data_IF_852839072999
#
_entry.id   IF_852839072999
#
_cell.length_a   1.000
_cell.length_b   1.000
_cell.length_c   1.000
_cell.angle_alpha   90.00
_cell.angle_beta   90.00
_cell.angle_gamma   90.00
#
_symmetry.space_group_name_H-M   'P 1'
#
loop_
_entity.id
_entity.type
_entity.pdbx_description
1 polymer ?
#
# COMPACT_ATOMS: atom_id res chain seq x y z
N UNK A 1 -24.06 2.59 -8.59
CA UNK A 1 -22.69 2.76 -8.37
C UNK A 1 -23.23 4.05 -8.58
N UNK A 2 -22.70 5.39 -7.62
CA UNK A 2 -22.34 6.47 -8.39
C UNK A 2 -21.12 6.56 -8.20
N UNK A 3 -20.39 6.37 -9.60
CA UNK A 3 -19.08 6.48 -9.83
C UNK A 3 -18.82 7.92 -10.11
N UNK A 4 -17.45 8.58 -9.32
CA UNK A 4 -16.93 9.81 -9.72
C UNK A 4 -16.33 9.80 -10.56
N UNK A 5 -16.20 10.05 -11.80
CA UNK A 5 -15.30 10.00 -12.94
C UNK A 5 -13.91 10.75 -12.90
N UNK A 6 -13.62 11.75 -11.85
CA UNK A 6 -12.43 12.28 -11.59
C UNK A 6 -11.68 11.13 -11.03
N UNK A 7 -12.58 10.63 -9.90
CA UNK A 7 -11.78 9.55 -8.96
C UNK A 7 -11.33 8.64 -9.57
N UNK A 8 -11.85 8.04 -10.69
CA UNK A 8 -11.88 6.84 -11.50
C UNK A 8 -10.55 7.23 -12.52
N UNK A 9 -10.22 8.83 -13.12
CA UNK A 9 -9.04 8.45 -13.37
C UNK A 9 -8.09 8.92 -12.72
N UNK A 10 -7.67 9.34 -12.07
CA UNK A 10 -6.97 9.21 -10.26
C UNK A 10 -6.56 8.00 -10.21
N UNK A 11 -7.57 7.15 -9.57
CA UNK A 11 -7.74 5.61 -9.04
C UNK A 11 -6.65 4.96 -10.30
N UNK A 12 -6.91 5.26 -11.80
CA UNK A 12 -6.20 4.55 -12.89
C UNK A 12 -4.90 4.71 -13.16
N UNK A 13 -4.62 6.50 -12.68
CA UNK A 13 -3.00 7.26 -12.67
C UNK A 13 -2.46 6.70 -11.71
N UNK A 14 -2.90 6.24 -10.79
CA UNK A 14 -2.34 5.83 -9.52
C UNK A 14 -1.80 4.24 -9.44
N UNK A 15 -2.11 3.70 -10.32
CA UNK A 15 -1.56 2.23 -10.66
C UNK A 15 -0.02 2.28 -11.35
N UNK A 16 0.88 1.52 -10.69
CA UNK A 16 2.17 2.26 -10.82
C UNK A 16 2.87 3.49 -10.08
N UNK A 17 2.06 3.97 -9.15
CA UNK A 17 2.59 4.93 -8.34
C UNK A 17 3.28 4.66 -6.95
N UNK A 18 4.87 4.64 -6.97
CA UNK A 18 5.54 4.69 -5.76
C UNK A 18 4.97 5.54 -4.46
N UNK A 19 4.60 5.06 -3.52
CA UNK A 19 4.00 6.07 -2.61
C UNK A 19 5.33 6.18 -1.23
N UNK A 20 6.06 5.37 -1.70
CA UNK A 20 7.30 5.75 -0.57
C UNK A 20 7.73 7.77 -0.21
N UNK A 21 7.94 8.25 -1.00
CA UNK A 21 7.93 9.25 -1.23
C UNK A 21 7.32 10.11 -1.05
N UNK A 22 5.67 10.07 -1.27
CA UNK A 22 4.90 10.97 -0.34
C UNK A 22 5.18 10.76 0.92
N UNK A 23 4.85 9.60 1.04
CA UNK A 23 4.60 9.20 2.53
C UNK A 23 6.13 9.31 3.63
N UNK A 24 7.11 9.94 3.03
CA UNK A 24 8.22 10.65 3.45
C UNK A 24 7.65 12.43 3.49
N UNK A 25 7.33 12.98 2.77
CA UNK A 25 6.55 14.11 2.82
C UNK A 25 6.00 14.69 3.73
N UNK A 26 4.55 13.86 3.86
CA UNK A 26 3.48 14.08 4.61
C UNK A 26 3.10 13.40 5.95
N UNK A 27 4.11 12.29 6.23
CA UNK A 27 3.96 11.34 7.72
C UNK A 27 5.25 12.02 8.16
N UNK A 28 5.25 11.60 9.84
CA UNK A 28 6.40 11.16 10.89
C UNK A 28 6.70 9.93 10.08
N UNK A 29 7.70 9.99 9.89
CA UNK A 29 8.92 8.54 9.90
C UNK A 29 8.58 7.70 11.21
N UNK A 30 7.69 5.96 10.09
CA UNK A 30 6.55 5.07 11.51
C UNK A 30 5.64 5.05 12.10
N UNK A 31 5.26 6.41 11.06
CA UNK A 31 3.67 6.75 11.42
C UNK A 31 2.92 5.02 11.21
N UNK A 32 1.98 4.76 11.64
CA UNK A 32 1.06 3.76 11.03
C UNK A 32 0.31 4.77 10.31
N UNK A 33 -0.61 3.85 8.93
CA UNK A 33 -1.08 3.94 7.82
C UNK A 33 -0.60 5.46 7.18
N UNK A 34 0.96 5.51 6.68
CA UNK A 34 1.64 6.94 6.42
C UNK A 34 1.64 6.52 4.56
N UNK A 35 1.28 5.30 4.13
CA UNK A 35 1.24 4.88 3.00
C UNK A 35 -0.12 5.15 2.54
N UNK A 36 -1.13 5.28 3.06
CA UNK A 36 -2.67 5.46 2.93
C UNK A 36 -2.52 7.03 3.34
N UNK A 37 -1.97 7.37 3.41
CA UNK A 37 -2.15 9.27 3.96
C UNK A 37 -1.15 9.53 2.86
N UNK A 38 -0.44 8.93 2.14
CA UNK A 38 0.00 9.02 0.86
C UNK A 38 -0.74 9.10 -0.10
N UNK A 39 -1.38 7.90 -0.21
CA UNK A 39 -2.63 7.77 -1.11
C UNK A 39 -3.94 9.15 -1.18
N UNK A 40 -4.07 9.28 0.10
CA UNK A 40 -5.02 10.18 0.03
C UNK A 40 -4.14 11.87 -0.42
N UNK A 41 -3.10 12.23 0.06
CA UNK A 41 -2.69 13.33 -0.18
C UNK A 41 -2.54 13.31 -1.91
N UNK A 42 -2.14 12.22 -2.73
CA UNK A 42 -1.86 12.12 -3.98
C UNK A 42 -3.28 12.34 -5.05
N UNK A 43 -4.61 12.32 -4.37
CA UNK A 43 -5.84 12.08 -4.69
C UNK A 43 -5.86 13.13 -4.46
N UNK A 44 -5.42 14.02 -3.81
CA UNK A 44 -6.21 15.73 -3.35
C UNK A 44 -6.79 15.91 -1.92
N UNK A 45 -6.54 14.87 -1.55
CA UNK A 45 -7.44 14.99 -0.07
C UNK A 45 -6.38 15.09 0.98
N UNK A 46 -6.60 16.15 1.74
CA UNK A 46 -6.08 16.07 3.40
C UNK A 46 -6.22 15.02 3.79
N UNK A 47 -4.19 14.82 4.29
CA UNK A 47 -4.19 12.85 5.31
C UNK A 47 -4.69 12.99 6.11
N UNK A 48 -5.99 12.16 6.38
CA UNK A 48 -6.19 11.92 7.85
C UNK A 48 -6.16 10.26 8.20
N UNK A 49 -6.30 9.93 9.77
CA UNK A 49 -6.84 8.46 9.85
C UNK A 49 -8.44 8.37 10.83
N UNK A 50 -9.13 7.47 10.54
CA UNK A 50 -9.64 7.39 11.87
C UNK A 50 -11.22 8.56 11.48
N UNK A 51 -11.49 9.30 10.50
CA UNK A 51 -12.22 9.92 10.50
C UNK A 51 -13.90 9.41 10.12
N UNK A 52 -14.95 9.93 10.69
CA UNK A 52 -16.11 9.30 10.14
C UNK A 52 -17.11 9.31 9.44
N UNK A 53 -16.55 10.50 8.46
CA UNK A 53 -16.71 11.17 7.00
C UNK A 53 -15.85 10.21 6.55
N UNK A 54 -16.71 9.77 5.08
CA UNK A 54 -15.74 9.49 4.12
C UNK A 54 -15.23 10.42 3.11
N UNK A 55 -14.23 9.81 2.97
CA UNK A 55 -13.13 9.91 2.43
C UNK A 55 -12.97 11.04 1.07
N UNK A 56 -14.33 10.63 0.29
CA UNK A 56 -14.43 11.22 -1.35
C UNK A 56 -15.73 12.17 -1.10
N UNK A 57 -15.71 13.15 -0.72
CA UNK A 57 -16.62 14.03 -0.86
C UNK A 57 -18.29 13.43 0.20
N UNK A 58 -17.66 12.77 1.40
CA UNK A 58 -18.49 12.07 2.31
C UNK A 58 -19.25 10.75 1.81
N UNK A 59 -18.96 9.98 0.48
CA UNK A 59 -19.60 9.53 -0.28
C UNK A 59 -18.92 8.00 -1.06
N UNK A 60 -17.38 7.96 -0.47
CA UNK A 60 -16.41 6.66 -1.14
C UNK A 60 -15.47 7.09 -0.32
N UNK A 61 -15.47 5.64 0.57
CA UNK A 61 -14.20 5.64 1.36
C UNK A 61 -13.28 4.78 1.08
N UNK A 62 -11.86 5.04 0.77
CA UNK A 62 -10.55 4.85 0.08
C UNK A 62 -9.60 4.00 1.15
N UNK A 63 -9.68 2.84 1.06
CA UNK A 63 -9.14 1.71 1.79
C UNK A 63 -7.30 1.44 1.00
N UNK A 64 -6.50 1.96 1.32
CA UNK A 64 -4.97 0.84 0.83
C UNK A 64 -4.97 -0.47 1.27
N UNK A 65 -5.03 -1.29 0.56
CA UNK A 65 -4.89 -2.90 0.97
C UNK A 65 -2.95 -2.89 0.44
N UNK A 66 -2.15 -3.68 1.56
CA UNK A 66 -1.31 -4.48 1.38
C UNK A 66 -1.26 -5.91 0.59
N UNK A 67 -0.53 -6.02 -0.29
CA UNK A 67 -0.82 -7.04 -0.80
C UNK A 67 0.58 -8.04 -1.52
N UNK A 68 0.30 -8.77 -1.76
CA UNK A 68 1.99 -10.14 -1.74
C UNK A 68 1.43 -11.35 -2.60
N UNK A 69 2.98 -12.13 -3.31
CA UNK A 69 2.62 -13.34 -3.55
C UNK A 69 2.99 -14.32 -2.73
N UNK A 70 2.15 -15.22 -2.72
CA UNK A 70 2.40 -16.35 -1.95
C UNK A 70 1.75 -17.89 -2.10
N UNK A 71 2.89 -18.56 -2.83
CA UNK A 71 2.16 -19.72 -3.53
C UNK A 71 1.49 -19.79 -4.95
N UNK A 72 1.90 -18.76 -5.49
CA UNK A 72 1.05 -18.28 -6.32
C UNK A 72 -0.29 -17.51 -6.39
N UNK A 73 -0.47 -17.54 -5.35
CA UNK A 73 -1.85 -16.04 -5.11
C UNK A 73 -1.24 -15.08 -4.55
N UNK A 74 -2.19 -14.10 -5.12
CA UNK A 74 -1.98 -12.54 -4.01
C UNK A 74 -2.84 -12.70 -3.17
N UNK A 75 -2.44 -12.39 -1.74
CA UNK A 75 -2.74 -12.22 -0.49
C UNK A 75 -2.53 -10.81 -0.08
N UNK A 76 -3.79 -10.69 1.38
CA UNK A 76 -3.07 -9.15 1.85
C UNK A 76 -3.32 -9.62 3.24
N UNK A 77 -3.13 -8.70 4.03
CA UNK A 77 -3.44 -8.56 5.63
C UNK A 77 -4.49 -7.86 5.98
N UNK A 78 -5.23 -8.40 7.49
CA UNK A 78 -6.50 -7.92 7.59
C UNK A 78 -6.62 -6.47 7.46
N UNK A 79 -7.65 -5.74 6.91
CA UNK A 79 -7.79 -4.58 6.98
C UNK A 79 -8.76 -3.65 7.60
N UNK A 80 -7.92 -2.14 8.71
CA UNK A 80 -9.26 -1.60 9.25
C UNK A 80 -10.30 -0.81 8.43
N UNK A 81 -11.25 -1.07 8.93
CA UNK A 81 -12.22 -0.25 8.45
C UNK A 81 -12.36 0.99 9.23
N UNK A 82 -12.82 0.98 10.40
CA UNK A 82 -12.40 2.55 11.44
C UNK A 82 -12.67 1.82 12.71
N UNK A 83 -11.87 2.95 13.68
CA UNK A 83 -12.51 3.03 15.05
C UNK A 83 -13.61 2.56 15.59
N UNK A 84 -13.70 2.22 16.99
CA UNK A 84 -14.87 1.15 17.42
C UNK A 84 -16.01 2.46 16.73
N UNK A 85 -16.08 3.76 17.49
CA UNK A 85 -17.07 4.66 17.55
C UNK A 85 -17.54 4.80 16.05
N UNK A 86 -17.28 4.89 15.08
CA UNK A 86 -17.28 4.39 13.81
C UNK A 86 -18.40 3.86 13.29
N UNK A 87 -19.47 4.41 12.70
CA UNK A 87 -20.33 3.04 11.85
C UNK A 87 -19.58 2.35 11.31
N UNK A 88 -19.02 0.78 11.10
CA UNK A 88 -19.19 0.23 10.14
C UNK A 88 -18.97 -0.03 8.94
N UNK A 89 -20.73 0.11 9.08
CA UNK A 89 -21.87 0.08 7.52
C UNK A 89 -21.24 1.56 6.98
N UNK A 90 -21.70 2.47 7.20
CA UNK A 90 -21.23 3.44 6.54
C UNK A 90 -20.03 3.44 5.86
N UNK A 91 -19.01 3.31 6.67
CA UNK A 91 -17.65 2.94 6.24
C UNK A 91 -17.08 1.86 5.05
N UNK A 92 -18.08 1.01 5.38
CA UNK A 92 -18.08 0.36 4.04
C UNK A 92 -19.29 -0.10 2.67
N UNK A 93 -19.70 1.22 3.32
CA UNK A 93 -21.28 1.47 1.93
C UNK A 93 -20.41 1.88 0.50
N UNK A 94 -19.64 2.30 0.11
CA UNK A 94 -18.64 2.47 -0.74
C UNK A 94 -17.31 2.39 -0.73
N UNK A 95 -16.45 1.43 -1.29
CA UNK A 95 -14.81 1.91 -1.35
C UNK A 95 -14.57 1.65 -2.19
N UNK A 96 -13.47 2.78 -2.74
CA UNK A 96 -12.36 2.39 -3.17
C UNK A 96 -11.06 1.88 -3.03
N UNK A 97 -11.31 0.45 -3.34
CA UNK A 97 -9.82 -0.18 -2.73
C UNK A 97 -8.72 -0.37 -3.44
N UNK A 98 -7.51 0.42 -3.05
CA UNK A 98 -6.42 0.11 -4.37
C UNK A 98 -5.41 -0.43 -3.33
N UNK A 99 -4.57 -1.03 -4.15
CA UNK A 99 -3.75 -2.38 -3.86
C UNK A 99 -2.41 -2.13 -3.64
N UNK A 100 -1.99 -1.76 -3.27
CA UNK A 100 -0.26 -1.54 -3.30
C UNK A 100 0.45 -2.51 -2.67
N UNK A 101 1.56 -3.16 -3.38
CA UNK A 101 2.51 -4.40 -3.32
C UNK A 101 3.02 -3.84 -1.61
N UNK A 102 3.25 -5.30 -0.97
CA UNK A 102 3.70 -4.82 0.66
C UNK A 102 5.54 -4.82 0.05
N UNK A 103 6.23 -5.16 -0.91
CA UNK A 103 7.54 -4.85 -0.93
C UNK A 103 8.05 -4.07 -1.10
N UNK A 104 7.40 -3.30 -2.57
CA UNK A 104 7.75 -1.87 -3.15
C UNK A 104 6.91 -0.72 -2.22
N UNK A 105 6.08 -1.03 -2.08
CA UNK A 105 4.90 -0.02 -2.03
C UNK A 105 4.00 0.73 -3.33
N UNK A 106 4.52 0.20 -4.58
CA UNK A 106 3.91 0.78 -5.42
C UNK A 106 2.53 0.12 -5.51
N UNK A 107 1.46 0.75 -5.71
CA UNK A 107 0.14 0.71 -6.35
C UNK A 107 0.03 -0.59 -7.67
N UNK A 108 -0.37 -1.37 -7.07
CA UNK A 108 -0.62 -2.53 -8.34
C UNK A 108 -2.08 -2.72 -8.89
N UNK A 109 -3.26 -1.74 -8.66
CA UNK A 109 -4.12 -1.74 -9.14
C UNK A 109 -5.51 -1.36 -8.05
N UNK A 110 -6.43 -1.34 -8.77
CA UNK A 110 -7.74 -0.92 -7.66
C UNK A 110 -8.83 -1.15 -8.00
N UNK A 111 -9.90 -1.12 -7.31
CA UNK A 111 -11.43 -1.99 -7.39
C UNK A 111 -12.08 -1.21 -6.77
N UNK A 112 -13.25 -0.77 -6.92
CA UNK A 112 -14.49 -0.21 -6.72
C UNK A 112 -15.62 -1.32 -6.31
N UNK A 113 -15.83 -1.10 -5.28
CA UNK A 113 -16.93 -2.27 -4.20
C UNK A 113 -18.05 -1.13 -3.72
N UNK A 114 -19.24 -2.01 -3.40
CA UNK A 114 -20.30 -1.34 -2.51
C UNK A 114 -20.54 -2.71 -1.65
N UNK A 115 -21.17 -2.18 -0.54
CA UNK A 115 -22.19 -3.27 0.39
C UNK A 115 -22.94 -2.99 0.06
N UNK A 116 -23.45 -4.56 -0.29
CA UNK A 116 -24.94 -4.47 -0.93
C UNK A 116 -24.97 -6.29 -0.99
N UNK A 117 -26.54 -6.96 -0.29
CA UNK A 117 -27.09 -8.09 -0.91
C UNK A 117 -26.50 -8.96 0.29
N UNK A 118 -25.83 -9.97 -0.90
CA UNK A 118 -25.34 -11.59 0.17
C UNK A 118 -23.70 -10.98 0.81
N UNK A 119 -23.13 -10.15 0.17
CA UNK A 119 -21.90 -9.73 1.33
C UNK A 119 -22.34 -8.70 2.64
N UNK A 120 -23.40 -8.27 2.24
CA UNK A 120 -23.69 -7.41 3.60
C UNK A 120 -24.28 -8.71 4.39
N UNK A 121 -24.99 -9.29 4.20
CA UNK A 121 -25.72 -10.72 5.17
C UNK A 121 -24.62 -11.16 5.75
N UNK A 122 -23.25 -11.78 4.72
CA UNK A 122 -22.17 -12.01 5.25
C UNK A 122 -21.66 -11.61 6.87
N UNK A 123 -21.53 -10.02 6.35
CA UNK A 123 -20.35 -9.23 7.54
C UNK A 123 -21.47 -9.28 8.47
N UNK A 124 -22.92 -9.26 8.39
CA UNK A 124 -23.97 -8.72 9.47
C UNK A 124 -23.57 -10.22 10.63
N UNK A 125 -23.71 -11.38 9.45
CA UNK A 125 -23.31 -12.83 10.87
C UNK A 125 -22.40 -12.61 11.50
N UNK A 126 -20.98 -11.72 11.17
CA UNK A 126 -20.16 -12.01 12.24
C UNK A 126 -20.13 -11.07 13.61
N UNK A 127 -21.21 -10.30 13.51
CA UNK A 127 -21.84 -9.42 15.12
C UNK A 127 -21.93 -10.82 16.19
N UNK A 128 -22.61 -12.04 15.38
CA UNK A 128 -23.18 -13.23 16.55
C UNK A 128 -22.15 -13.91 16.53
N UNK A 129 -21.08 -13.97 15.59
CA UNK A 129 -20.10 -15.01 15.94
C UNK A 129 -18.98 -14.32 17.26
N UNK A 130 -18.61 -15.52 17.95
CA UNK A 130 -17.23 -15.48 18.98
C UNK A 130 -16.30 -15.41 18.65
N UNK A 131 -15.38 -14.69 18.43
CA UNK A 131 -13.82 -14.38 17.76
C UNK A 131 -13.05 -15.28 18.66
N UNK A 132 -13.66 -15.92 19.63
CA UNK A 132 -12.50 -16.90 20.29
C UNK A 132 -12.49 -18.62 19.95
N UNK A 133 -13.20 -18.95 19.38
CA UNK A 133 -14.12 -20.25 18.56
C UNK A 133 -14.19 -19.77 17.20
N UNK A 134 -14.71 -18.75 16.74
CA UNK A 134 -15.17 -18.70 15.06
C UNK A 134 -13.91 -17.65 14.82
N UNK A 135 -13.86 -17.84 13.40
CA UNK A 135 -13.60 -16.81 13.14
C UNK A 135 -14.14 -15.37 12.05
N UNK A 136 -14.73 -14.65 12.48
CA UNK A 136 -15.50 -14.05 11.81
C UNK A 136 -14.47 -13.06 11.12
N UNK A 137 -15.60 -12.94 9.49
CA UNK A 137 -15.19 -11.87 8.88
C UNK A 137 -15.33 -10.16 9.21
N UNK A 138 -15.66 -9.81 9.99
CA UNK A 138 -15.41 -8.42 9.80
C UNK A 138 -15.46 -8.27 12.17
N UNK A 139 -14.26 -8.25 12.98
CA UNK A 139 -14.33 -8.29 14.03
C UNK A 139 -13.34 -7.12 14.66
N UNK A 140 -13.40 -6.88 16.07
CA UNK A 140 -13.14 -5.46 16.79
C UNK A 140 -11.68 -6.28 17.64
N UNK A 141 -10.90 -5.40 17.27
CA UNK A 141 -9.13 -5.73 17.93
C UNK A 141 -8.95 -4.73 18.51
N UNK A 142 -8.55 -5.01 19.93
CA UNK A 142 -7.86 -3.79 20.60
C UNK A 142 -6.19 -4.07 20.36
N UNK A 143 -6.08 -2.93 20.29
CA UNK A 143 -4.66 -1.84 19.75
C UNK A 143 -4.00 -1.61 20.65
N UNK A 144 -2.95 -2.15 21.61
CA UNK A 144 -1.96 -1.05 22.41
C UNK A 144 -1.31 0.07 21.65
N UNK A 145 -1.45 0.88 22.24
CA UNK A 145 -0.85 2.50 21.19
C UNK A 145 0.85 2.53 22.61
N UNK A 146 1.63 3.05 21.61
CA UNK A 146 2.88 3.36 22.51
C UNK A 146 2.56 3.69 24.08
N UNK A 147 1.76 4.56 24.23
CA UNK A 147 1.59 4.99 25.15
C UNK A 147 0.50 4.09 26.60
N UNK A 148 0.73 2.80 26.05
CA UNK A 148 -0.28 2.18 27.06
C UNK A 148 -1.94 1.65 26.84
N UNK A 149 -2.22 3.04 26.19
CA UNK A 149 -3.52 3.37 25.97
C UNK A 149 -4.22 1.84 24.76
N UNK A 150 -5.48 1.18 25.02
CA UNK A 150 -5.54 0.63 23.46
C UNK A 150 -6.79 1.00 23.08
N UNK A 151 -6.43 1.43 21.96
CA UNK A 151 -7.71 1.74 20.43
C UNK A 151 -8.16 1.00 19.94
N UNK A 152 -9.73 0.17 20.24
CA UNK A 152 -10.24 -0.70 19.32
C UNK A 152 -10.66 -0.39 18.20
N UNK A 153 -10.53 -1.20 17.11
CA UNK A 153 -11.20 -1.07 16.25
C UNK A 153 -11.89 -2.14 15.10
N UNK A 154 -12.27 -1.86 14.59
CA UNK A 154 -13.42 -2.54 13.52
C UNK A 154 -12.60 -2.84 12.28
N UNK A 155 -12.06 -4.28 11.73
CA UNK A 155 -11.25 -5.01 10.59
C UNK A 155 -11.84 -6.23 10.07
N UNK A 156 -11.09 -5.67 9.00
CA UNK A 156 -12.23 -7.04 7.99
C UNK A 156 -10.75 -8.17 7.64
N UNK A 157 -11.63 -9.23 7.85
CA UNK A 157 -10.51 -10.75 7.30
C UNK A 157 -9.93 -10.89 6.01
N UNK A 158 -8.57 -10.90 5.95
CA UNK A 158 -8.17 -11.12 4.68
C UNK A 158 -8.64 -11.70 4.06
N UNK A 159 -9.26 -12.94 4.49
CA UNK A 159 -10.01 -14.21 3.71
C UNK A 159 -11.49 -13.63 3.50
N UNK A 160 -11.54 -12.65 3.38
CA UNK A 160 -12.80 -12.56 3.07
C UNK A 160 -12.69 -11.54 1.78
N UNK A 161 -11.79 -10.75 1.87
CA UNK A 161 -11.46 -9.75 1.17
C UNK A 161 -11.31 -10.76 -0.28
N UNK A 162 -10.45 -12.22 -0.51
CA UNK A 162 -10.35 -13.30 -1.15
C UNK A 162 -11.65 -13.65 -1.51
N UNK A 163 -12.72 -14.37 -0.63
CA UNK A 163 -13.66 -14.59 -0.84
C UNK A 163 -14.86 -13.79 -1.96
N UNK A 164 -14.87 -12.63 -1.24
CA UNK A 164 -15.66 -11.61 -2.54
C UNK A 164 -14.86 -11.13 -3.48
N UNK A 165 -13.74 -11.50 -3.85
CA UNK A 165 -12.66 -11.72 -5.02
C UNK A 165 -12.67 -10.48 -5.40
N UNK A 166 -12.03 -9.88 -4.04
CA UNK A 166 -12.01 -8.52 -4.54
C UNK A 166 -10.37 -8.12 -4.63
N UNK A 167 -9.00 -8.83 -4.47
CA UNK A 167 -7.91 -9.07 -4.45
C UNK A 167 -7.71 -9.09 -5.92
N UNK A 168 -6.80 -7.97 -6.54
CA UNK A 168 -5.70 -8.65 -7.85
C UNK A 168 -5.68 -9.55 -8.43
N UNK A 169 -5.76 -9.93 -9.54
CA UNK A 169 -4.65 -11.27 -10.23
C UNK A 169 -3.03 -11.19 -10.28
N UNK A 170 -2.43 -12.09 -9.71
CA UNK A 170 -1.18 -12.18 -10.02
C UNK A 170 -0.91 -11.23 -11.18
N UNK A 171 0.44 -10.40 -11.02
CA UNK A 171 0.49 -9.94 -11.99
C UNK A 171 2.01 -8.72 -11.85
N UNK A 172 2.25 -8.28 -12.64
CA UNK A 172 3.63 -7.38 -12.67
C UNK A 172 3.65 -6.17 -11.59
N UNK A 173 4.80 -6.45 -10.68
CA UNK A 173 4.37 -5.26 -9.71
C UNK A 173 4.04 -5.86 -8.36
N UNK A 174 3.69 -7.23 -8.47
CA UNK A 174 3.50 -7.77 -7.18
C UNK A 174 4.62 -8.99 -6.31
N UNK A 175 4.97 -8.82 -5.60
CA UNK A 175 6.38 -9.73 -5.32
C UNK A 175 5.55 -10.15 -4.19
N UNK A 176 6.74 -11.75 -4.24
CA UNK A 176 6.90 -12.63 -2.79
C UNK A 176 7.36 -11.60 -0.98
N UNK A 177 6.64 -11.93 -0.24
CA UNK A 177 7.08 -11.21 1.04
C UNK A 177 7.07 -12.28 1.82
N UNK A 178 9.11 -12.05 2.20
CA UNK A 178 9.34 -12.92 3.85
C UNK A 178 9.05 -12.13 5.08
N UNK A 179 8.18 -12.03 6.17
CA UNK A 179 8.23 -11.60 7.06
C UNK A 179 9.00 -12.33 8.04
N UNK A 180 9.74 -13.06 8.13
CA UNK A 180 10.80 -13.09 9.16
C UNK A 180 11.71 -12.43 8.85
N UNK A 181 12.35 -12.50 7.14
CA UNK A 181 13.59 -11.65 6.92
C UNK A 181 13.13 -10.41 7.41
N UNK A 182 12.03 -9.89 6.37
CA UNK A 182 11.73 -8.33 7.02
C UNK A 182 12.21 -8.07 8.48
N UNK A 183 11.46 -9.06 9.59
CA UNK A 183 11.86 -8.93 11.14
C UNK A 183 13.07 -8.82 11.34
N UNK A 184 13.77 -9.76 10.88
CA UNK A 184 14.95 -9.73 11.47
C UNK A 184 16.10 -8.41 10.74
N UNK A 185 15.42 -7.71 9.23
CA UNK A 185 16.54 -6.69 9.03
C UNK A 185 16.33 -5.47 10.03
N UNK A 186 15.15 -4.99 10.17
CA UNK A 186 14.43 -4.22 11.02
C UNK A 186 15.04 -4.27 12.46
N UNK A 187 15.20 -5.54 13.01
CA UNK A 187 15.77 -5.82 14.34
C UNK A 187 17.00 -5.41 14.48
N UNK A 188 17.69 -5.86 13.11
CA UNK A 188 19.29 -5.54 13.25
C UNK A 188 19.55 -4.35 12.82
N UNK A 189 18.88 -3.26 12.07
CA UNK A 189 19.10 -1.93 12.32
C UNK A 189 18.02 -1.13 12.35
N UNK A 190 17.16 -1.30 13.17
CA UNK A 190 16.19 -0.52 13.82
C UNK A 190 15.53 0.15 12.12
N UNK A 191 15.69 -0.25 11.26
CA UNK A 191 14.65 0.49 10.46
C UNK A 191 13.94 -0.39 9.52
N UNK A 192 13.29 -0.07 8.48
CA UNK A 192 12.54 -0.85 7.40
C UNK A 192 13.37 -0.70 5.57
N UNK A 193 13.93 -1.76 6.07
CA UNK A 193 15.02 -2.25 4.64
C UNK A 193 14.68 -1.41 3.57
N UNK A 194 15.46 -1.13 2.51
CA UNK A 194 15.48 -0.26 1.56
C UNK A 194 15.50 -1.00 -0.09
N UNK A 195 14.62 -0.85 -0.74
CA UNK A 195 14.53 -1.40 -2.18
C UNK A 195 15.85 -0.95 -3.01
N UNK A 196 16.13 -2.00 -4.03
CA UNK A 196 17.32 -1.23 -5.17
C UNK A 196 16.70 -2.10 -6.75
N UNK A 197 16.69 -1.31 -7.48
CA UNK A 197 15.76 -1.47 -8.10
C UNK A 197 17.30 -2.95 -9.46
N UNK A 198 17.33 -3.89 -9.55
CA UNK A 198 18.07 -4.71 -10.46
C UNK A 198 17.98 -4.44 -11.98
N UNK A 199 18.22 -4.02 -12.90
CA UNK A 199 17.80 -4.15 -14.02
C UNK A 199 18.70 -5.08 -15.00
N UNK A 200 19.72 -5.33 -14.69
CA UNK A 200 20.38 -6.58 -15.24
C UNK A 200 20.58 -7.86 -13.74
N UNK A 201 19.95 -8.92 -13.58
CA UNK A 201 19.97 -9.41 -12.56
C UNK A 201 21.50 -10.36 -12.40
N UNK A 202 22.52 -10.12 -12.77
CA UNK A 202 23.56 -10.62 -12.98
C UNK A 202 24.38 -10.82 -11.25
N UNK A 203 23.24 -10.85 -10.44
CA UNK A 203 24.13 -10.98 -8.78
C UNK A 203 24.54 -9.67 -7.99
N UNK A 204 25.08 -8.55 -9.37
CA UNK A 204 25.88 -7.80 -8.39
C UNK A 204 25.87 -6.50 -9.33
N UNK A 205 25.21 -5.38 -8.24
CA UNK A 205 25.04 -4.26 -8.87
C UNK A 205 25.72 -2.86 -7.89
N UNK A 206 25.92 -1.50 -8.03
CA UNK A 206 26.15 -0.45 -7.60
C UNK A 206 24.86 -0.03 -6.66
N UNK A 207 24.49 0.78 -5.78
CA UNK A 207 24.12 0.70 -4.90
C UNK A 207 23.55 2.54 -5.95
N UNK A 208 22.13 2.82 -6.09
CA UNK A 208 22.36 4.62 -7.23
C UNK A 208 22.87 5.34 -6.07
N UNK A 209 22.25 4.59 -4.73
CA UNK A 209 22.14 5.92 -3.46
C UNK A 209 23.51 6.24 -3.26
N UNK A 210 24.37 5.68 -2.84
CA UNK A 210 26.20 5.81 -2.47
C UNK A 210 26.90 5.39 -3.24
N UNK A 211 26.55 4.63 -4.83
CA UNK A 211 27.66 4.02 -5.75
C UNK A 211 28.39 2.72 -4.99
N UNK A 212 28.35 1.86 -3.55
CA UNK A 212 29.12 1.25 -3.06
C UNK A 212 28.37 -0.71 -3.64
N UNK A 213 28.89 -1.32 -3.28
CA UNK A 213 28.51 -2.80 -4.28
C UNK A 213 27.28 -3.39 -3.94
N UNK A 214 26.65 -3.62 -3.93
CA UNK A 214 25.28 -4.41 -3.78
C UNK A 214 25.66 -6.33 -4.36
N UNK A 215 25.54 -6.46 -3.71
CA UNK A 215 25.80 -8.62 -4.11
C UNK A 215 23.85 -9.08 -3.91
N UNK A 216 23.53 -9.76 -4.59
CA UNK A 216 22.18 -10.01 -4.05
C UNK A 216 22.15 -12.18 -4.95
N UNK A 217 21.52 -12.95 -4.75
CA UNK A 217 21.70 -14.41 -5.37
C UNK A 217 20.33 -13.91 -6.97
N UNK A 218 21.25 -14.18 -7.26
CA UNK A 218 20.51 -13.86 -9.31
C UNK A 218 18.92 -14.76 -9.33
N UNK A 219 19.36 -16.00 -8.94
CA UNK A 219 18.84 -17.29 -8.78
C UNK A 219 17.17 -17.15 -8.16
N UNK A 220 17.27 -16.34 -7.22
CA UNK A 220 16.28 -16.34 -6.02
C UNK A 220 15.94 -15.07 -6.85
N UNK A 221 16.13 -13.85 -7.20
CA UNK A 221 15.66 -12.58 -8.17
C UNK A 221 15.00 -13.57 -9.57
N UNK A 222 15.51 -14.34 -10.21
CA UNK A 222 14.48 -14.57 -11.28
C UNK A 222 13.39 -15.47 -10.95
N UNK A 223 13.58 -16.01 -9.68
CA UNK A 223 12.43 -17.06 -9.66
C UNK A 223 11.04 -16.24 -8.74
N UNK A 224 11.56 -15.51 -7.85
CA UNK A 224 10.59 -14.91 -6.89
C UNK A 224 10.47 -13.37 -7.01
N UNK A 225 10.95 -12.92 -7.65
CA UNK A 225 11.45 -11.63 -8.55
C UNK A 225 11.80 -10.46 -7.63
N UNK A 226 12.54 -10.62 -6.57
CA UNK A 226 13.31 -9.88 -5.41
C UNK A 226 14.22 -11.07 -4.52
N UNK A 227 15.27 -10.33 -4.19
CA UNK A 227 16.00 -10.97 -2.97
C UNK A 227 16.87 -9.73 -2.04
N UNK A 228 16.85 -10.51 -0.69
CA UNK A 228 17.79 -9.85 0.27
C UNK A 228 19.42 -9.84 -1.31
N UNK A 229 19.76 -8.47 0.04
CA UNK A 229 20.91 -7.72 -0.96
C UNK A 229 21.77 -7.30 0.76
N UNK A 230 23.58 -8.01 0.32
CA UNK A 230 24.20 -7.51 0.77
C UNK A 230 25.17 -6.21 0.38
N UNK A 231 25.01 -5.10 0.97
CA UNK A 231 25.85 -3.82 0.72
C UNK A 231 27.12 -4.41 1.24
N UNK A 232 27.82 -4.07 0.34
CA UNK A 232 29.51 -3.76 0.98
C UNK A 232 29.97 -2.37 0.81
N UNK A 233 30.23 -1.89 2.11
CA UNK A 233 30.96 -0.91 2.26
C UNK A 233 29.87 0.35 2.22
N UNK A 234 28.43 0.07 3.04
CA UNK A 234 27.58 1.18 2.88
C UNK A 234 28.44 3.24 3.06
N UNK A 235 27.53 3.87 2.66
CA UNK A 235 28.24 5.10 2.76
C UNK A 235 27.22 5.45 2.63
N UNK A 236 27.39 6.89 4.23
CA UNK A 236 25.86 7.76 4.00
C UNK A 236 25.02 7.03 4.76
N UNK A 237 24.05 7.95 5.07
CA UNK A 237 23.42 7.62 6.80
C UNK A 237 21.88 6.86 6.74
N UNK A 238 21.84 6.67 5.29
CA UNK A 238 20.60 5.84 4.79
C UNK A 238 20.97 3.97 4.07
N UNK A 239 22.73 4.46 3.56
CA UNK A 239 22.76 2.43 3.33
C UNK A 239 23.39 2.20 4.57
N UNK A 240 23.79 2.87 5.22
CA UNK A 240 24.55 2.22 6.82
C UNK A 240 23.87 1.80 7.78
N UNK A 241 22.25 2.12 7.86
CA UNK A 241 21.84 2.24 8.74
C UNK A 241 20.64 1.32 8.69
N UNK A 242 20.50 1.03 7.56
CA UNK A 242 19.47 0.02 6.98
C UNK A 242 19.56 -1.18 5.82
N UNK A 243 18.97 -2.48 6.03
CA UNK A 243 19.24 -3.87 5.32
C UNK A 243 18.85 -3.33 3.31
N UNK A 244 19.51 -4.02 2.77
CA UNK A 244 18.91 -3.83 1.32
C UNK A 244 18.25 -5.05 0.85
N UNK A 245 17.76 -4.81 -0.09
CA UNK A 245 17.21 -6.02 -1.33
C UNK A 245 17.20 -5.50 -2.43
N UNK A 246 16.94 -6.21 -3.34
CA UNK A 246 16.70 -5.85 -4.77
C UNK A 246 14.97 -6.65 -5.22
N UNK A 247 15.01 -5.82 -6.54
CA UNK A 247 13.93 -6.23 -7.16
C UNK A 247 14.08 -6.40 -8.57
N UNK A 248 13.94 -7.52 -9.57
CA UNK A 248 13.09 -7.49 -10.56
C UNK A 248 13.04 -6.19 -11.55
N UNK A 249 13.68 -5.52 -12.08
CA UNK A 249 13.37 -4.40 -12.69
C UNK A 249 12.38 -4.47 -13.73
N UNK A 250 12.68 -5.85 -14.30
CA UNK A 250 11.36 -6.45 -15.68
C UNK A 250 10.31 -6.76 -14.91
N UNK A 251 9.94 -6.88 -13.79
CA UNK A 251 8.69 -6.99 -13.18
C UNK A 251 7.82 -5.31 -12.59
N UNK A 252 8.90 -4.57 -12.51
CA UNK A 252 7.82 -3.36 -12.35
C UNK A 252 6.79 -3.41 -13.03
N UNK A 253 5.80 -2.47 -12.38
CA UNK A 253 4.63 -1.71 -13.27
C UNK A 253 5.38 -0.33 -13.56
N UNK A 254 5.08 -0.10 -14.67
CA UNK A 254 5.76 1.43 -14.89
C UNK A 254 4.12 2.00 -15.49
N UNK A 255 4.10 2.85 -14.76
CA UNK A 255 2.94 3.98 -15.34
C UNK A 255 3.30 4.79 -16.79
N UNK A 256 2.66 4.99 -17.68
CA UNK A 256 2.95 5.32 -18.47
C UNK A 256 2.67 6.99 -18.25
N UNK A 257 2.66 7.71 -17.42
CA UNK A 257 2.34 8.48 -17.18
C UNK A 257 3.60 9.39 -16.24
N UNK A 258 4.42 8.67 -16.07
CA UNK A 258 5.47 8.77 -15.28
C UNK A 258 7.00 8.55 -16.09
N UNK A 259 7.87 9.12 -16.29
CA UNK A 259 9.25 8.65 -16.28
C UNK A 259 9.79 7.84 -16.29
N UNK A 260 10.26 6.82 -16.71
CA UNK A 260 10.89 5.62 -15.97
C UNK A 260 11.91 5.99 -14.74
N UNK A 261 12.55 6.89 -15.06
CA UNK A 261 13.82 7.40 -13.82
C UNK A 261 12.98 7.85 -12.45
N UNK A 262 11.80 8.98 -12.91
CA UNK A 262 11.28 8.94 -11.99
C UNK A 262 10.68 8.15 -11.16
N UNK A 263 10.19 7.04 -11.81
CA UNK A 263 9.53 5.62 -10.87
C UNK A 263 11.08 4.97 -10.34
N UNK A 264 12.13 4.61 -10.80
CA UNK A 264 13.19 4.21 -10.18
C UNK A 264 13.54 4.77 -8.92
N UNK A 265 14.15 6.08 -8.92
CA UNK A 265 13.95 7.45 -8.28
C UNK A 265 12.95 7.48 -7.08
N UNK A 266 11.73 7.46 -7.37
CA UNK A 266 10.70 7.19 -6.25
C UNK A 266 10.47 5.77 -5.90
N UNK A 267 11.07 4.60 -6.34
CA UNK A 267 11.35 3.61 -5.06
C UNK A 267 12.70 3.63 -4.91
N UNK A 268 13.38 4.07 -5.16
CA UNK A 268 14.35 3.54 -4.24
C UNK A 268 14.72 4.99 -3.29
N UNK A 269 13.94 5.86 -3.19
CA UNK A 269 13.60 6.92 -2.01
C UNK A 269 15.05 8.20 -2.29
N UNK A 270 14.95 8.56 -3.49
CA UNK A 270 16.27 8.87 -3.98
C UNK A 270 15.55 10.69 -4.56
N UNK A 271 14.05 10.62 -4.68
CA UNK A 271 13.74 12.01 -5.02
C UNK A 271 13.87 12.79 -4.00
N UNK A 272 14.23 14.34 -4.48
CA UNK A 272 14.32 15.38 -3.84
C UNK A 272 12.82 15.66 -3.01
N UNK A 273 12.72 16.85 -2.28
CA UNK A 273 10.95 17.20 -1.65
C UNK A 273 10.53 18.02 -2.48
N UNK A 274 11.15 18.77 -3.19
CA UNK A 274 11.22 19.59 -4.34
C UNK A 274 10.42 18.71 -5.94
N UNK A 275 11.19 17.59 -6.06
CA UNK A 275 10.69 16.46 -7.14
C UNK A 275 9.79 15.84 -6.88
N UNK A 276 8.70 15.49 -5.37
CA UNK A 276 7.61 15.34 -5.46
C UNK A 276 6.64 15.77 -5.66
N UNK A 277 5.87 15.50 -6.42
CA UNK A 277 4.61 15.77 -7.55
C UNK A 277 3.14 15.07 -6.72
N UNK A 278 2.22 15.80 -7.04
CA UNK A 278 0.85 15.10 -6.48
C UNK A 278 0.18 15.13 -7.46
N UNK A 279 -0.41 13.88 -7.69
CA UNK A 279 -0.87 13.28 -8.75
C UNK A 279 -2.69 13.98 -8.91
N UNK A 280 -2.94 14.20 -8.32
CA UNK A 280 -3.96 15.43 -8.70
C UNK A 280 -4.22 16.62 -9.34
N UNK A 281 -2.53 17.10 -9.22
CA UNK A 281 -2.09 18.53 -10.20
C UNK A 281 -1.58 17.95 -11.37
N UNK A 282 -1.85 16.29 -11.55
CA UNK A 282 -1.24 15.95 -13.31
C UNK A 282 -2.89 15.49 -14.10
N UNK A 283 -3.46 14.48 -13.25
CA UNK A 283 -4.82 14.48 -13.71
C UNK A 283 -5.81 15.61 -13.78
N UNK A 284 -6.10 15.69 -14.99
CA UNK A 284 -7.32 16.89 -14.75
C UNK A 284 -8.48 16.61 -14.77
N UNK A 285 -9.23 16.96 -13.55
CA UNK A 285 -10.98 17.49 -13.29
C UNK A 285 -11.91 17.63 -14.59
N UNK A 286 -12.19 15.78 -14.91
CA UNK A 286 -13.64 16.82 -16.18
C UNK A 286 -14.39 17.75 -15.56
N UNK A 287 -14.34 18.31 -16.71
CA UNK A 287 -14.96 19.95 -16.84
C UNK A 287 -17.10 19.95 -16.74
N UNK A 288 -17.16 17.85 -16.76
CA UNK A 288 -18.72 17.73 -16.11
C UNK A 288 -18.35 17.13 -14.54
N UNK A 289 -17.59 17.75 -14.18
CA UNK A 289 -17.68 16.89 -12.79
C UNK A 289 -18.95 17.76 -11.71
N UNK A 290 -19.90 17.55 -12.00
CA UNK A 290 -20.88 17.85 -11.30
C UNK A 290 -20.73 17.78 -9.61
N UNK A 291 -20.08 18.31 -8.94
CA UNK A 291 -20.06 18.10 -7.49
C UNK A 291 -21.91 18.32 -7.00
N UNK A 292 -22.43 17.50 -6.83
CA UNK A 292 -23.68 17.76 -6.81
C UNK A 292 -23.62 18.33 -5.24
N UNK A 293 -24.20 19.36 -4.90
CA UNK A 293 -24.39 19.44 -3.52
C UNK A 293 -25.18 18.92 -2.74
N UNK A 294 -24.50 18.73 -1.36
CA UNK A 294 -25.41 17.89 -0.25
C UNK A 294 -26.63 18.47 -0.23
N UNK A 295 -27.36 17.41 -0.11
CA UNK A 295 -28.92 17.44 -0.23
C UNK A 295 -29.06 17.21 1.26
#
# INVERSE_FOLDING_TARGET
MRRCAHLAALASAAVGLPLAPAASLVTPGRSRGRHGNALQWHLGLSPHDSNAELDWEDRIEIKLVSVWLRAGAVVCDKVKVGDITIDPWRKLSNVLWVFADRLTRVVVGTRTWTLAGPARQRLERAWSADPHFETPDLFVEARERADGTAAPAYYLAARWLADEGLLPDPGPGIFGFDARWWGQARAEHGRDPVPSVALDPSGQQRCRRCGGPLRFSSDHVESAGWAPAHHGMPMGATCATRGHFVVDGRRLLMPAELPPEDMLDGLEQRLSREAIWRLSERVPEPDDHLHEPRA
#
